data_IF_026119855738
#
_entry.id   IF_026119855738
#
_cell.length_a   1.000
_cell.length_b   1.000
_cell.length_c   1.000
_cell.angle_alpha   90.00
_cell.angle_beta   90.00
_cell.angle_gamma   90.00
#
_symmetry.space_group_name_H-M   'P 1'
#
loop_
_entity.id
_entity.type
_entity.pdbx_description
1 polymer ?
#
# COMPACT_ATOMS: atom_id res chain seq x y z
N UNK A 1 8.86 -3.94 3.44
CA UNK A 1 8.87 -4.11 2.46
C UNK A 1 8.60 -2.71 1.63
N UNK A 2 9.22 -2.48 0.51
CA UNK A 2 9.72 -1.06 -0.22
C UNK A 2 9.46 -1.34 -1.45
N UNK A 3 8.86 -0.46 -2.55
CA UNK A 3 9.19 -0.15 -4.22
C UNK A 3 10.79 0.20 -4.32
N UNK A 4 10.59 0.23 -5.38
CA UNK A 4 11.94 0.36 -5.93
C UNK A 4 12.23 2.27 -6.41
N UNK A 5 11.57 2.44 -5.48
CA UNK A 5 11.58 4.43 -5.33
C UNK A 5 13.45 4.32 -5.16
N UNK A 6 13.87 5.38 -6.19
CA UNK A 6 15.17 5.51 -6.03
C UNK A 6 15.41 6.28 -4.71
N UNK A 7 14.94 7.27 -3.99
CA UNK A 7 14.81 7.87 -2.36
C UNK A 7 14.31 6.56 -1.17
N UNK A 8 14.53 5.40 -1.72
CA UNK A 8 14.40 4.22 -0.35
C UNK A 8 15.56 3.78 -0.35
N UNK A 9 16.31 3.92 -1.74
CA UNK A 9 17.96 3.72 -1.71
C UNK A 9 18.95 4.25 -1.42
N UNK A 10 18.81 4.85 -0.88
CA UNK A 10 19.88 6.68 -0.63
C UNK A 10 20.12 6.32 0.47
N UNK A 11 21.75 6.79 0.79
CA UNK A 11 22.91 6.31 1.66
C UNK A 11 22.23 6.74 2.97
N UNK A 12 21.84 8.12 3.08
CA UNK A 12 20.62 8.45 3.92
C UNK A 12 19.95 7.20 4.83
N UNK A 13 18.95 6.89 3.97
CA UNK A 13 17.90 5.99 4.28
C UNK A 13 18.69 4.84 4.81
N UNK A 14 19.41 3.80 4.41
CA UNK A 14 19.86 2.71 4.55
C UNK A 14 20.58 3.10 6.06
N UNK A 15 21.36 4.15 6.01
CA UNK A 15 22.22 4.22 7.71
C UNK A 15 20.97 4.40 8.30
N UNK A 16 20.41 4.82 8.56
CA UNK A 16 19.14 4.95 9.21
C UNK A 16 18.53 3.68 9.58
N UNK A 17 18.15 2.96 8.10
CA UNK A 17 17.54 1.44 8.60
C UNK A 17 18.54 0.75 9.49
N UNK A 18 19.69 0.63 9.15
CA UNK A 18 21.22 0.42 10.24
C UNK A 18 20.42 0.42 11.25
N UNK A 19 20.95 1.58 11.85
CA UNK A 19 21.26 1.99 13.34
C UNK A 19 19.43 1.99 14.20
N UNK A 20 18.17 1.82 13.29
CA UNK A 20 17.41 1.44 14.02
C UNK A 20 17.33 -0.37 13.84
N UNK A 21 18.04 -0.83 13.30
CA UNK A 21 18.14 -2.31 13.07
C UNK A 21 16.78 -2.89 12.50
N UNK A 22 16.61 -2.36 11.39
CA UNK A 22 15.06 -2.45 10.15
C UNK A 22 16.03 -2.70 9.04
N UNK A 23 15.30 -4.15 8.59
CA UNK A 23 15.74 -4.95 6.90
C UNK A 23 14.80 -4.81 6.22
N UNK A 24 15.28 -3.70 4.97
CA UNK A 24 14.37 -3.47 3.43
C UNK A 24 14.31 -5.10 2.69
N UNK A 25 13.21 -5.17 2.89
CA UNK A 25 13.02 -6.22 1.36
C UNK A 25 12.47 -5.22 0.33
N UNK A 26 13.08 -5.65 -0.66
CA UNK A 26 12.77 -4.97 -1.85
C UNK A 26 11.68 -5.56 -2.65
N UNK A 27 10.50 -5.03 -3.60
CA UNK A 27 9.61 -5.54 -4.17
C UNK A 27 10.35 -5.77 -6.06
N UNK A 28 10.26 -6.63 -6.32
CA UNK A 28 10.71 -6.80 -7.61
C UNK A 28 9.89 -5.72 -8.73
N UNK A 29 10.67 -5.13 -9.44
CA UNK A 29 10.19 -4.04 -10.48
C UNK A 29 8.91 -4.20 -11.03
N UNK A 30 8.33 -3.63 -10.99
CA UNK A 30 6.60 -3.53 -11.57
C UNK A 30 5.65 -4.41 -11.08
N UNK A 31 5.98 -5.06 -9.64
CA UNK A 31 5.15 -5.63 -8.63
C UNK A 31 4.16 -5.00 -7.77
N UNK A 32 3.35 -4.05 -8.92
CA UNK A 32 1.70 -3.27 -7.74
C UNK A 32 1.53 -4.41 -6.74
N UNK A 33 0.97 -5.14 -7.30
CA UNK A 33 0.29 -5.96 -6.74
C UNK A 33 0.72 -7.18 -5.47
N UNK A 34 1.72 -6.85 -5.31
CA UNK A 34 2.79 -7.24 -4.47
C UNK A 34 2.56 -6.38 -3.46
N UNK A 35 2.65 -4.80 -3.52
CA UNK A 35 2.69 -3.88 -2.57
C UNK A 35 1.61 -3.36 -1.38
N UNK A 36 1.74 -3.63 -0.45
CA UNK A 36 0.57 -3.79 0.47
C UNK A 36 0.07 -2.53 0.66
N UNK A 37 0.35 -1.82 0.70
CA UNK A 37 0.15 -0.12 0.43
C UNK A 37 -0.36 0.59 -0.64
N UNK A 38 0.03 0.15 -2.19
CA UNK A 38 -1.35 -0.21 -3.12
C UNK A 38 -2.29 -0.62 -2.99
N UNK A 39 -2.78 -2.02 -2.43
CA UNK A 39 -3.53 -2.45 -1.85
C UNK A 39 -4.35 -2.02 -0.95
N UNK A 40 -3.66 -1.68 0.06
CA UNK A 40 -4.30 -0.31 0.82
C UNK A 40 -4.91 1.18 0.36
N UNK A 41 -4.24 1.80 -0.20
CA UNK A 41 -4.39 2.85 -0.97
C UNK A 41 -5.85 3.10 -1.88
N UNK A 42 -6.01 1.81 -2.97
CA UNK A 42 -7.32 1.29 -3.59
C UNK A 42 -8.38 1.19 -2.42
N UNK A 43 -8.74 0.66 -1.72
CA UNK A 43 -9.29 0.25 -0.90
C UNK A 43 -10.08 1.58 -0.42
N UNK A 44 -8.79 2.61 -0.12
CA UNK A 44 -8.57 3.55 0.99
C UNK A 44 -9.67 4.96 -0.55
N UNK A 45 -9.27 4.57 -1.73
CA UNK A 45 -10.16 5.10 -2.58
C UNK A 45 -11.63 4.98 -2.93
N UNK A 46 -11.64 3.81 -3.42
CA UNK A 46 -13.33 3.17 -3.16
C UNK A 46 -14.20 3.93 -2.10
N UNK A 47 -13.21 3.71 -0.40
CA UNK A 47 -14.71 4.76 0.43
C UNK A 47 -14.26 5.84 0.50
N UNK A 48 -12.87 6.75 -0.17
CA UNK A 48 -13.01 8.47 0.11
C UNK A 48 -12.73 9.32 -0.71
N UNK A 49 -12.14 8.44 -2.00
CA UNK A 49 -11.61 9.59 -3.35
C UNK A 49 -12.85 9.33 -3.93
N UNK A 50 -13.31 7.83 -4.51
CA UNK A 50 -14.08 7.50 -5.84
C UNK A 50 -14.95 8.55 -5.50
N UNK A 51 -15.45 9.12 -6.80
CA UNK A 51 -16.78 10.43 -6.92
C UNK A 51 -16.39 11.58 -6.25
N UNK A 52 -15.72 11.61 -5.27
CA UNK A 52 -15.51 12.75 -4.16
C UNK A 52 -14.68 13.55 -4.00
N UNK A 53 -15.78 14.80 -4.70
CA UNK A 53 -14.43 16.08 -4.77
C UNK A 53 -14.70 16.62 -3.56
N UNK A 54 -13.12 17.44 -3.21
CA UNK A 54 -12.79 17.75 -1.63
C UNK A 54 -12.52 19.39 -1.64
N UNK A 55 -13.14 19.91 -1.16
CA UNK A 55 -13.52 21.67 -1.50
C UNK A 55 -12.15 22.39 -0.81
N UNK A 56 -11.59 21.85 0.32
CA UNK A 56 -10.11 21.99 0.51
C UNK A 56 -9.18 21.13 1.17
N UNK A 57 -8.05 21.14 1.14
CA UNK A 57 -7.08 20.11 2.11
C UNK A 57 -7.00 19.87 3.46
N UNK A 58 -7.75 20.36 3.77
CA UNK A 58 -8.52 20.25 5.82
C UNK A 58 -9.47 19.61 5.31
N UNK A 59 -10.43 19.03 4.62
CA UNK A 59 -11.76 18.09 4.51
C UNK A 59 -11.17 16.95 3.97
N UNK A 60 -10.10 16.88 2.86
CA UNK A 60 -9.58 15.74 2.06
C UNK A 60 -8.98 15.25 3.37
N UNK A 61 -7.65 15.77 4.03
CA UNK A 61 -7.23 15.12 5.03
C UNK A 61 -7.91 14.40 6.27
N UNK A 62 -9.68 15.54 6.65
CA UNK A 62 -10.45 14.56 7.38
C UNK A 62 -10.66 13.79 7.07
N UNK A 63 -11.05 13.96 5.71
CA UNK A 63 -11.70 11.85 5.55
C UNK A 63 -10.87 11.26 5.10
N UNK A 64 -9.76 11.18 5.09
CA UNK A 64 -8.89 10.44 5.03
C UNK A 64 -8.28 9.79 6.59
N UNK A 65 -8.27 10.63 7.70
CA UNK A 65 -8.14 10.51 8.78
C UNK A 65 -9.35 9.34 9.18
N UNK A 66 -10.22 9.73 9.03
CA UNK A 66 -11.66 9.15 9.48
C UNK A 66 -11.39 7.78 8.90
N UNK A 67 -11.29 7.51 7.58
CA UNK A 67 -11.27 6.28 7.16
C UNK A 67 -10.01 5.28 8.01
N UNK A 68 -8.92 5.84 8.26
CA UNK A 68 -8.10 5.11 9.09
C UNK A 68 -8.54 4.73 10.82
N UNK A 69 -9.28 5.64 10.98
CA UNK A 69 -10.45 5.79 12.83
C UNK A 69 -11.11 4.98 12.65
N UNK A 70 -11.86 4.61 11.68
CA UNK A 70 -13.18 4.41 11.93
C UNK A 70 -13.78 3.02 10.87
N UNK A 71 -13.51 3.69 9.58
CA UNK A 71 -13.99 2.76 8.19
C UNK A 71 -13.16 1.57 8.11
N UNK A 72 -11.42 1.63 8.23
CA UNK A 72 -10.76 0.66 7.92
C UNK A 72 -10.37 -0.22 8.77
N UNK A 73 -11.06 0.02 9.92
CA UNK A 73 -11.29 -1.26 11.32
C UNK A 73 -12.15 -1.68 10.89
N UNK A 74 -13.67 -1.42 10.72
CA UNK A 74 -15.13 -1.88 10.47
C UNK A 74 -14.97 -3.11 9.54
N UNK A 75 -14.07 -2.30 8.00
CA UNK A 75 -13.31 -3.42 7.37
C UNK A 75 -12.82 -4.26 6.95
N UNK A 76 -11.78 -4.52 8.12
CA UNK A 76 -10.52 -4.90 8.27
C UNK A 76 -11.10 -6.46 8.10
N UNK A 77 -11.87 -7.14 8.51
CA UNK A 77 -12.35 -8.30 8.63
C UNK A 77 -12.91 -9.36 6.60
N UNK A 78 -13.53 -8.12 6.77
CA UNK A 78 -13.81 -8.53 5.28
C UNK A 78 -12.30 -8.38 4.46
N UNK A 79 -11.67 -7.66 4.51
CA UNK A 79 -10.23 -7.58 3.69
C UNK A 79 -8.88 -8.15 4.00
N UNK A 80 -9.11 -9.19 4.95
CA UNK A 80 -7.85 -9.86 5.32
C UNK A 80 -7.19 -10.55 4.31
N UNK A 81 -8.44 -10.99 3.75
CA UNK A 81 -8.04 -11.89 2.03
C UNK A 81 -7.36 -10.92 1.04
N UNK A 82 -8.25 -9.93 0.84
CA UNK A 82 -7.78 -9.57 -0.15
C UNK A 82 -6.19 -8.57 0.67
N UNK A 83 -5.94 -8.11 1.55
CA UNK A 83 -4.44 -7.59 1.98
C UNK A 83 -3.37 -8.50 2.56
N UNK A 84 -3.97 -9.72 3.35
CA UNK A 84 -2.94 -10.55 3.28
C UNK A 84 -2.98 -11.33 2.47
N UNK A 85 -1.42 -11.27 1.79
CA UNK A 85 -0.71 -12.50 1.43
C UNK A 85 -1.07 -13.18 0.36
N UNK A 86 -1.92 -13.29 -0.08
CA UNK A 86 -3.36 -14.70 -0.66
C UNK A 86 -2.50 -14.52 -1.91
N UNK A 87 -1.21 -14.53 -3.07
CA UNK A 87 -0.85 -14.34 -3.88
C UNK A 87 -1.30 -15.58 -4.70
N UNK A 88 -2.29 -15.23 -5.49
CA UNK A 88 -2.86 -15.97 -6.54
C UNK A 88 -1.79 -16.15 -7.83
N UNK A 89 -1.09 -17.60 -7.48
CA UNK A 89 0.27 -18.10 -8.74
C UNK A 89 -0.89 -18.43 -9.79
N UNK A 90 -0.14 -17.47 -11.05
CA UNK A 90 -0.72 -17.59 -12.52
C UNK A 90 0.10 -18.98 -13.24
N UNK A 91 -0.63 -19.52 -13.86
CA UNK A 91 0.11 -20.67 -14.59
C UNK A 91 0.38 -19.78 -15.65
N UNK A 92 2.20 -20.18 -15.95
CA UNK A 92 2.43 -19.35 -17.39
C UNK A 92 1.55 -19.86 -18.51
N UNK A 93 1.33 -18.67 -19.62
CA UNK A 93 0.56 -19.59 -20.41
C UNK A 93 1.49 -20.49 -21.30
N UNK A 94 0.85 -21.38 -22.04
CA UNK A 94 1.67 -22.49 -22.67
C UNK A 94 2.37 -21.91 -24.10
N UNK A 95 3.51 -21.67 -24.24
CA UNK A 95 3.62 -21.15 -25.52
C UNK A 95 3.55 -22.04 -26.23
N UNK A 96 2.74 -21.29 -27.79
CA UNK A 96 3.37 -22.50 -29.01
C UNK A 96 4.50 -22.12 -29.94
#
# INVERSE_FOLDING_TARGET
MLDGAAYHRTELVITAAKVLNIEFHYLPLYSPNLNPIERLRKVMNEHVQNNVYFSSKIKFISAIKAFFDSTLPEITDSLMPRTTGSFQLLKPASSS
#
